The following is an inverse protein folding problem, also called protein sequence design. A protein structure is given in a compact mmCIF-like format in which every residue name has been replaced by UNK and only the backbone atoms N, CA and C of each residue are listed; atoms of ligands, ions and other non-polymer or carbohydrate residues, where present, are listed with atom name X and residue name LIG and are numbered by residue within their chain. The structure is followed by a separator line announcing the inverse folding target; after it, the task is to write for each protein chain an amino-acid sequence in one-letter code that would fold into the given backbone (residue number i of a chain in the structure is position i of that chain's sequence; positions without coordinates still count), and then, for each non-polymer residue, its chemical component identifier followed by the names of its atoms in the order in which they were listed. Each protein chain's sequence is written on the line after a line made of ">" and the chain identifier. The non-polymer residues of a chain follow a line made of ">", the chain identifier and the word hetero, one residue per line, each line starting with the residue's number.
data_IF_992208406906
#
_entry.id   IF_992208406906
#
_cell.length_a   1.000
_cell.length_b   1.000
_cell.length_c   1.000
_cell.angle_alpha   90.00
_cell.angle_beta   90.00
_cell.angle_gamma   90.00
#
_symmetry.space_group_name_H-M   'P 1'
#
loop_
_entity.id
_entity.type
_entity.pdbx_description
1 polymer ?
#
# COMPACT_ATOMS: atom_id res chain seq x y z
N UNK A 1 -35.48 -17.89 -64.70
CA UNK A 1 -33.68 -17.75 -64.42
C UNK A 1 -33.56 -16.89 -62.90
N UNK A 2 -33.72 -17.38 -61.66
CA UNK A 2 -32.84 -18.58 -60.86
C UNK A 2 -31.76 -18.67 -60.48
N UNK A 3 -31.28 -17.78 -59.61
CA UNK A 3 -30.32 -18.41 -58.53
C UNK A 3 -30.80 -17.33 -57.68
N UNK A 4 -31.12 -17.74 -56.20
CA UNK A 4 -30.63 -18.60 -55.40
C UNK A 4 -29.31 -18.50 -54.31
N UNK A 5 -29.60 -18.01 -53.04
CA UNK A 5 -28.99 -18.44 -52.05
C UNK A 5 -27.38 -17.84 -51.92
N UNK A 6 -27.07 -17.24 -50.27
CA UNK A 6 -26.25 -17.61 -49.51
C UNK A 6 -26.23 -16.63 -48.39
N UNK A 7 -27.34 -16.29 -47.94
CA UNK A 7 -27.06 -16.67 -46.11
C UNK A 7 -25.68 -16.12 -45.11
N UNK A 8 -25.50 -15.09 -45.26
CA UNK A 8 -24.90 -13.98 -44.50
C UNK A 8 -25.31 -14.31 -43.21
N UNK A 9 -24.17 -15.41 -42.20
CA UNK A 9 -23.34 -15.07 -40.83
C UNK A 9 -24.27 -15.14 -39.96
N UNK A 10 -24.58 -15.85 -39.38
CA UNK A 10 -23.71 -16.32 -38.27
C UNK A 10 -23.70 -15.44 -36.92
N UNK A 11 -24.24 -15.24 -36.24
CA UNK A 11 -24.05 -14.37 -34.93
C UNK A 11 -23.69 -15.53 -33.96
N UNK A 12 -22.23 -15.12 -33.62
CA UNK A 12 -21.86 -15.94 -32.24
C UNK A 12 -22.26 -15.18 -31.30
N UNK A 13 -22.06 -15.61 -30.42
CA UNK A 13 -21.68 -15.44 -28.59
C UNK A 13 -22.78 -14.45 -27.98
N UNK A 14 -24.24 -15.39 -28.12
CA UNK A 14 -24.87 -15.25 -26.67
C UNK A 14 -24.35 -15.78 -25.19
N UNK A 15 -23.09 -15.27 -25.20
CA UNK A 15 -22.75 -15.27 -23.98
C UNK A 15 -23.37 -14.75 -22.46
N UNK A 16 -23.53 -15.93 -21.90
CA UNK A 16 -24.37 -16.12 -20.43
C UNK A 16 -23.48 -14.98 -19.81
N UNK A 17 -23.96 -13.87 -20.03
CA UNK A 17 -23.60 -12.59 -18.82
C UNK A 17 -23.08 -12.87 -17.22
N UNK A 18 -22.21 -13.96 -16.60
CA UNK A 18 -22.16 -14.05 -15.36
C UNK A 18 -21.55 -12.74 -14.99
N UNK A 19 -22.67 -11.85 -13.96
CA UNK A 19 -21.77 -10.58 -13.34
C UNK A 19 -20.45 -11.19 -12.70
N UNK A 20 -19.84 -10.68 -12.83
CA UNK A 20 -18.22 -11.21 -11.44
C UNK A 20 -19.21 -11.25 -9.92
N UNK A 21 -18.63 -12.10 -9.66
CA UNK A 21 -18.93 -11.73 -8.26
C UNK A 21 -18.04 -10.81 -7.95
N UNK A 22 -18.83 -10.21 -7.42
CA UNK A 22 -18.66 -8.51 -6.43
C UNK A 22 -17.75 -8.95 -5.46
N UNK A 23 -16.50 -8.53 -5.40
CA UNK A 23 -15.24 -9.05 -4.70
C UNK A 23 -15.66 -7.77 -3.46
N UNK A 24 -15.44 -8.61 -2.30
CA UNK A 24 -16.12 -8.29 -0.84
C UNK A 24 -14.79 -6.60 -1.09
N UNK A 25 -15.84 -5.50 -1.33
CA UNK A 25 -15.27 -4.74 -1.02
C UNK A 25 -14.47 -4.19 0.47
N UNK A 26 -12.97 -3.74 0.23
CA UNK A 26 -11.84 -3.48 1.50
C UNK A 26 -12.61 -2.89 2.28
N UNK A 27 -12.13 -3.39 3.52
CA UNK A 27 -13.41 -2.40 4.94
C UNK A 27 -12.68 -0.15 4.39
N UNK A 28 -13.81 0.18 3.79
CA UNK A 28 -13.72 1.33 3.40
C UNK A 28 -13.83 1.82 4.56
N UNK A 29 -12.30 2.56 5.44
CA UNK A 29 -12.20 2.87 6.68
C UNK A 29 -12.68 4.36 6.77
N UNK A 30 -14.19 4.19 6.98
CA UNK A 30 -14.75 5.25 7.66
C UNK A 30 -14.16 6.33 8.25
N UNK A 31 -13.55 7.44 7.74
CA UNK A 31 -12.86 8.26 8.96
C UNK A 31 -13.79 9.03 9.66
N UNK A 32 -15.00 9.11 9.53
CA UNK A 32 -16.35 10.56 10.08
C UNK A 32 -16.80 9.16 11.60
N UNK A 33 -16.49 8.21 11.64
CA UNK A 33 -16.97 7.54 13.01
C UNK A 33 -16.12 7.12 13.91
N UNK A 34 -16.20 7.85 15.20
CA UNK A 34 -15.27 7.35 16.04
C UNK A 34 -14.00 6.85 15.57
N UNK A 35 -13.01 7.83 15.44
CA UNK A 35 -11.47 7.26 15.04
C UNK A 35 -10.93 7.14 16.29
N UNK A 36 -10.36 5.46 16.33
CA UNK A 36 -10.01 5.02 18.04
C UNK A 36 -8.73 6.37 17.64
N UNK A 37 -8.85 6.47 19.02
CA UNK A 37 -7.26 7.79 19.52
C UNK A 37 -6.04 6.82 18.97
N UNK A 38 -5.85 5.61 19.41
CA UNK A 38 -4.75 4.88 19.11
C UNK A 38 -4.10 5.06 17.80
N UNK A 39 -5.79 4.41 16.72
CA UNK A 39 -4.94 4.43 15.24
C UNK A 39 -4.46 5.44 14.51
N UNK A 40 -5.27 6.58 14.85
CA UNK A 40 -4.83 7.47 14.68
C UNK A 40 -3.61 8.38 15.14
N UNK A 41 -3.38 8.53 16.73
CA UNK A 41 -1.79 8.90 17.08
C UNK A 41 -0.64 7.86 16.37
N UNK A 42 -0.87 6.44 16.61
CA UNK A 42 0.35 5.52 15.52
C UNK A 42 0.29 6.01 13.68
N UNK A 43 -0.75 6.57 13.47
CA UNK A 43 -0.03 6.84 11.72
C UNK A 43 0.26 8.13 12.10
N UNK A 44 0.20 8.96 12.67
CA UNK A 44 0.79 10.31 13.31
C UNK A 44 2.11 10.19 13.20
N UNK A 45 2.52 9.10 14.45
CA UNK A 45 3.93 8.74 14.71
C UNK A 45 4.84 8.34 13.50
N UNK A 46 4.13 7.57 12.97
CA UNK A 46 4.72 6.70 11.70
C UNK A 46 4.95 7.71 10.50
N UNK A 47 4.00 8.61 10.45
CA UNK A 47 4.14 9.58 9.47
C UNK A 47 5.63 10.02 8.81
N UNK A 48 6.60 10.23 10.36
CA UNK A 48 7.51 10.79 10.45
C UNK A 48 8.51 9.37 8.92
N UNK A 49 8.35 8.71 8.96
CA UNK A 49 9.10 8.03 7.66
C UNK A 49 8.63 8.35 6.21
N UNK A 50 7.30 9.11 6.42
CA UNK A 50 7.14 9.27 4.77
C UNK A 50 8.29 10.57 4.54
N UNK A 51 8.06 11.15 2.77
CA UNK A 51 8.51 12.00 2.47
C UNK A 51 7.87 13.40 2.90
N UNK A 52 8.43 14.68 3.01
CA UNK A 52 7.44 15.76 3.53
C UNK A 52 6.27 15.84 2.76
N UNK A 53 5.89 15.75 1.39
CA UNK A 53 4.79 16.20 0.51
C UNK A 53 3.35 15.07 1.58
N UNK A 54 3.94 13.85 1.59
CA UNK A 54 2.60 12.90 2.27
C UNK A 54 2.80 12.94 3.71
N UNK A 55 3.80 13.18 4.59
CA UNK A 55 4.40 13.53 5.75
C UNK A 55 3.37 14.93 6.53
N UNK A 56 2.80 15.60 5.23
CA UNK A 56 2.41 17.15 5.50
C UNK A 56 0.93 16.64 5.09
N UNK A 57 0.32 15.96 4.85
CA UNK A 57 -0.85 15.50 4.33
C UNK A 57 -1.76 14.62 5.25
N UNK A 58 -0.51 13.86 5.95
CA UNK A 58 -1.14 12.14 6.46
C UNK A 58 -1.01 13.36 8.23
N UNK A 59 -0.39 13.89 8.64
CA UNK A 59 0.00 14.96 10.18
C UNK A 59 -1.25 15.83 9.96
N UNK A 60 -1.74 16.20 8.68
CA UNK A 60 -2.70 17.50 8.70
C UNK A 60 -4.21 16.66 8.92
N UNK A 61 -4.42 15.59 8.95
CA UNK A 61 -5.28 14.52 8.51
C UNK A 61 -5.45 14.28 9.89
N UNK A 62 -4.61 13.20 10.31
CA UNK A 62 -4.77 12.45 11.89
C UNK A 62 -3.97 13.36 13.26
N UNK A 63 -3.35 13.79 12.51
CA UNK A 63 -3.21 15.06 14.31
C UNK A 63 -3.61 15.92 13.96
N UNK A 64 -3.61 16.65 13.09
CA UNK A 64 -4.89 17.88 13.09
C UNK A 64 -6.27 18.12 12.84
N UNK A 65 -6.90 17.46 12.26
CA UNK A 65 -8.33 16.77 11.94
C UNK A 65 -8.98 17.51 11.52
N UNK A 66 -7.65 18.36 9.84
CA UNK A 66 -8.43 18.98 9.13
C UNK A 66 -8.85 18.10 7.75
N UNK A 67 -9.94 18.15 7.44
CA UNK A 67 -10.58 17.30 6.20
C UNK A 67 -9.66 17.49 4.79
N UNK A 68 -9.67 16.29 4.48
CA UNK A 68 -9.04 16.24 2.94
C UNK A 68 -9.33 17.19 2.10
N UNK A 69 -10.80 17.66 2.29
CA UNK A 69 -10.92 18.84 1.32
C UNK A 69 -10.76 19.76 1.16
N UNK A 70 -10.96 20.04 2.83
CA UNK A 70 -9.49 21.50 3.10
C UNK A 70 -8.57 21.83 2.55
N UNK A 71 -7.79 20.67 2.96
CA UNK A 71 -6.33 20.15 1.96
C UNK A 71 -6.28 20.36 0.69
N UNK A 72 -7.58 20.03 -0.16
CA UNK A 72 -7.34 19.94 -1.03
C UNK A 72 -7.53 21.06 -1.95
N UNK A 73 -8.72 22.06 -1.21
CA UNK A 73 -8.46 23.14 -1.66
C UNK A 73 -7.19 24.22 -1.36
N UNK A 74 -6.64 23.86 -0.11
CA UNK A 74 -5.66 24.79 0.39
C UNK A 74 -3.74 24.45 -0.61
N UNK A 75 -3.97 23.16 -1.37
CA UNK A 75 -3.13 22.73 -2.49
C UNK A 75 -3.28 23.05 -4.17
N UNK A 76 -4.74 23.53 -4.12
CA UNK A 76 -5.49 22.99 -5.28
C UNK A 76 -5.18 22.11 -5.71
N UNK A 77 -5.66 20.98 -4.89
CA UNK A 77 -5.92 19.39 -6.09
C UNK A 77 -6.69 19.08 -5.86
N UNK A 78 -7.26 18.38 -6.67
CA UNK A 78 -8.62 17.37 -6.94
C UNK A 78 -9.09 17.03 -5.12
N UNK A 79 -9.95 16.56 -4.50
CA UNK A 79 -10.29 16.20 -3.02
C UNK A 79 -9.79 14.64 -2.98
N UNK A 80 -10.38 13.76 -4.50
CA UNK A 80 -10.44 12.58 -4.44
C UNK A 80 -8.76 12.16 -4.48
N UNK A 81 -8.02 13.24 -5.33
CA UNK A 81 -6.63 12.53 -4.99
C UNK A 81 -6.17 13.14 -3.82
N UNK A 82 -6.27 13.94 -2.96
CA UNK A 82 -6.05 14.07 -1.44
C UNK A 82 -6.04 12.84 -0.65
N UNK A 83 -7.70 12.62 -1.09
CA UNK A 83 -8.02 11.53 -0.27
C UNK A 83 -6.80 9.93 -0.13
N UNK A 84 -7.06 9.88 -1.23
CA UNK A 84 -6.26 8.53 -2.09
C UNK A 84 -5.00 8.52 -1.68
N UNK A 85 -4.30 9.70 -1.71
CA UNK A 85 -2.78 9.62 -0.82
C UNK A 85 -2.51 9.62 0.53
N UNK A 86 -3.39 9.56 1.16
CA UNK A 86 -3.36 10.10 2.03
C UNK A 86 -3.96 8.52 2.83
N UNK A 87 -5.23 7.88 2.50
CA UNK A 87 -5.41 6.33 2.87
C UNK A 87 -4.83 5.55 2.10
N UNK A 88 -3.48 5.25 1.19
CA UNK A 88 -2.99 4.63 0.84
C UNK A 88 -1.40 4.55 1.01
N UNK A 89 -1.14 6.20 1.88
CA UNK A 89 0.21 6.22 2.90
C UNK A 89 -0.45 5.70 4.30
N UNK A 90 -2.06 5.84 4.88
CA UNK A 90 -2.17 5.47 6.22
C UNK A 90 -1.99 3.68 6.08
N UNK A 91 -2.80 3.28 5.07
CA UNK A 91 -2.71 1.73 4.92
C UNK A 91 -0.87 1.34 4.94
N UNK A 92 -0.61 1.75 4.31
CA UNK A 92 1.02 1.84 4.20
C UNK A 92 2.11 1.69 5.55
N UNK A 93 1.47 2.24 6.24
CA UNK A 93 2.01 3.05 7.69
C UNK A 93 1.71 1.59 8.74
N UNK A 94 0.26 1.27 8.32
CA UNK A 94 0.29 -0.25 9.10
C UNK A 94 0.24 -1.09 8.82
N UNK A 95 0.49 -1.53 7.68
CA UNK A 95 1.40 -2.44 7.21
C UNK A 95 2.80 -2.91 8.19
N UNK A 96 2.86 -4.47 8.69
CA UNK A 96 3.84 -4.39 9.56
C UNK A 96 5.52 -4.26 9.57
N UNK A 97 5.28 -4.42 7.79
CA UNK A 97 6.55 -4.38 7.25
C UNK A 97 7.09 -2.72 7.01
N UNK A 98 6.23 -2.13 7.28
CA UNK A 98 6.79 -0.69 7.20
C UNK A 98 7.66 0.15 8.57
N UNK A 99 7.46 -0.32 10.12
CA UNK A 99 7.68 -0.72 11.44
C UNK A 99 8.68 -1.61 11.20
N UNK A 100 8.92 -2.65 10.71
CA UNK A 100 9.70 -3.21 10.99
C UNK A 100 11.55 -2.71 9.98
N UNK A 101 11.16 -2.35 8.70
CA UNK A 101 12.05 -2.08 8.05
C UNK A 101 12.87 -0.26 8.69
N UNK A 102 11.70 0.28 9.46
CA UNK A 102 12.15 1.44 9.61
C UNK A 102 13.02 1.52 11.19
N UNK A 103 12.48 0.26 11.76
CA UNK A 103 13.51 -0.36 12.80
C UNK A 103 14.70 -0.56 12.27
N UNK A 104 14.90 -1.93 11.61
CA UNK A 104 16.18 -2.26 11.37
C UNK A 104 16.94 -2.12 10.05
N UNK A 105 16.44 -1.09 9.11
CA UNK A 105 17.30 -0.67 8.10
C UNK A 105 18.55 -0.01 8.42
N UNK A 106 18.70 0.98 9.83
CA UNK A 106 20.19 1.49 9.70
C UNK A 106 21.64 0.59 9.91
N UNK A 107 20.58 -0.58 10.42
CA UNK A 107 21.49 -2.10 10.32
C UNK A 107 21.90 -2.48 9.04
N UNK A 108 21.47 -2.08 8.40
CA UNK A 108 21.14 -2.82 6.70
C UNK A 108 22.67 -1.86 5.92
N UNK A 109 23.25 -3.09 4.80
CA UNK A 109 23.81 -2.18 3.93
C UNK A 109 23.33 -0.87 3.13
N UNK A 110 23.57 -0.04 3.31
CA UNK A 110 22.74 1.41 2.41
C UNK A 110 22.06 1.39 0.51
N UNK A 111 22.25 0.00 0.18
CA UNK A 111 21.56 0.17 -0.98
C UNK A 111 20.63 -0.77 -0.46
N UNK A 112 20.80 -1.93 0.38
CA UNK A 112 19.49 -2.34 1.10
C UNK A 112 18.05 -1.69 1.53
N UNK A 113 18.88 -0.68 2.86
CA UNK A 113 18.17 -0.03 3.26
C UNK A 113 17.39 1.30 2.57
N UNK A 114 18.03 1.61 1.52
CA UNK A 114 17.43 2.56 0.39
C UNK A 114 16.13 1.66 -0.87
N UNK A 115 16.40 0.07 -1.27
CA UNK A 115 15.33 -0.21 -1.49
C UNK A 115 14.13 -0.33 -0.44
N UNK A 116 14.71 -0.99 0.48
CA UNK A 116 13.11 -1.33 1.53
C UNK A 116 12.10 0.21 1.42
N UNK A 117 13.40 1.15 2.45
CA UNK A 117 12.90 2.62 2.27
C UNK A 117 11.66 2.84 1.11
N UNK A 118 12.14 2.69 -0.04
CA UNK A 118 11.28 3.05 -1.20
C UNK A 118 10.52 2.13 -1.64
N UNK A 119 10.48 0.95 -1.00
CA UNK A 119 8.90 0.19 -1.80
C UNK A 119 8.20 0.36 0.01
N UNK A 120 8.32 -0.24 0.82
CA UNK A 120 7.49 -0.03 1.76
C UNK A 120 7.12 1.11 2.74
N UNK A 121 7.77 2.27 2.73
CA UNK A 121 7.90 3.44 3.63
C UNK A 121 7.31 4.27 2.15
N UNK A 122 7.60 4.35 1.19
CA UNK A 122 7.61 5.43 -0.04
C UNK A 122 6.62 5.01 -0.89
N UNK A 123 6.36 3.56 -1.03
CA UNK A 123 5.29 3.14 -1.80
C UNK A 123 5.78 3.48 -3.37
N UNK A 124 6.66 2.98 -3.73
CA UNK A 124 7.28 3.13 -4.91
C UNK A 124 6.99 1.78 -5.88
N UNK A 125 6.92 1.68 -6.87
CA UNK A 125 7.02 0.02 -7.00
C UNK A 125 8.33 -0.23 -7.40
N UNK A 126 8.81 -1.53 -7.45
CA UNK A 126 9.99 -2.33 -8.28
C UNK A 126 11.08 -1.54 -9.15
N UNK A 127 10.03 -0.91 -10.19
CA UNK A 127 10.84 -0.52 -11.18
C UNK A 127 11.04 0.79 -10.78
N UNK A 128 9.85 1.87 -10.73
CA UNK A 128 10.31 3.02 -9.81
C UNK A 128 11.55 3.01 -9.27
N UNK A 129 12.37 2.34 -8.09
CA UNK A 129 12.88 1.45 -7.10
C UNK A 129 14.40 1.05 -7.81
N UNK A 130 13.95 1.02 -8.93
CA UNK A 130 15.26 0.77 -9.97
C UNK A 130 15.76 2.03 -10.26
N UNK A 131 15.03 2.34 -10.88
CA UNK A 131 15.33 4.10 -11.27
C UNK A 131 15.44 4.46 -10.45
N UNK A 132 15.17 5.21 -9.03
CA UNK A 132 15.80 6.02 -8.64
C UNK A 132 16.91 5.66 -7.68
N UNK A 133 16.93 4.48 -7.44
CA UNK A 133 18.35 3.57 -6.84
C UNK A 133 19.74 3.26 -8.23
N UNK A 134 19.37 3.45 -8.98
CA UNK A 134 20.68 3.04 -10.00
C UNK A 134 20.74 1.66 -9.93
N UNK A 135 19.89 0.85 -10.16
CA UNK A 135 19.80 -0.62 -9.54
C UNK A 135 19.09 -1.29 -11.26
N UNK A 136 19.57 -2.49 -11.18
CA UNK A 136 18.68 -3.84 -12.13
C UNK A 136 17.75 -4.02 -11.57
N UNK A 137 16.23 -3.93 -12.14
CA UNK A 137 14.78 -4.94 -11.85
C UNK A 137 15.41 -6.16 -10.65
N UNK A 138 16.38 -6.61 -11.56
CA UNK A 138 16.80 -8.01 -10.73
C UNK A 138 17.93 -7.71 -9.78
N UNK A 139 18.46 -6.94 -9.23
CA UNK A 139 18.85 -6.28 -7.89
C UNK A 139 17.78 -6.29 -7.12
N UNK A 140 16.91 -5.15 -7.26
CA UNK A 140 15.84 -4.76 -6.32
C UNK A 140 14.66 -5.91 -6.29
N UNK A 141 15.05 -7.32 -6.40
CA UNK A 141 14.27 -8.27 -6.39
C UNK A 141 15.08 -9.00 -5.46
N UNK A 142 16.68 -8.93 -5.51
CA UNK A 142 17.17 -9.91 -4.80
C UNK A 142 17.19 -9.16 -2.99
N UNK A 143 17.07 -7.97 -3.33
CA UNK A 143 16.98 -7.03 -1.90
C UNK A 143 16.17 -7.33 -1.25
N UNK A 144 14.56 -7.28 -1.99
CA UNK A 144 13.48 -7.38 -1.34
C UNK A 144 13.03 -8.74 -0.83
N UNK A 145 13.77 -9.74 -1.66
CA UNK A 145 13.25 -10.74 -1.22
C UNK A 145 14.10 -11.08 -0.09
N UNK A 146 15.31 -10.84 0.18
CA UNK A 146 16.23 -11.12 0.71
C UNK A 146 15.48 -10.11 3.07
N UNK A 147 14.61 -9.02 2.75
CA UNK A 147 14.09 -8.47 3.34
C UNK A 147 13.13 -8.95 3.87
N UNK A 148 11.71 -9.58 2.97
CA UNK A 148 10.82 -10.45 3.50
C UNK A 148 11.67 -11.63 3.92
N UNK A 149 12.21 -12.24 3.82
CA UNK A 149 12.97 -13.49 4.65
C UNK A 149 13.03 -13.48 5.70
N UNK A 150 13.77 -11.79 6.03
CA UNK A 150 14.32 -11.53 7.69
C UNK A 150 12.95 -11.68 8.18
N UNK A 151 11.59 -10.91 7.41
CA UNK A 151 10.50 -10.47 8.26
C UNK A 151 9.90 -12.11 8.58
N UNK A 152 9.97 -12.56 7.77
CA UNK A 152 9.09 -13.72 7.73
C UNK A 152 9.76 -14.78 9.04
N UNK A 153 11.42 -14.98 8.90
CA UNK A 153 11.87 -15.36 10.49
C UNK A 153 11.98 -14.55 11.80
N UNK A 154 11.32 -13.52 11.67
CA UNK A 154 10.72 -12.53 12.70
C UNK A 154 9.71 -12.69 13.47
N UNK A 155 8.67 -12.85 12.41
CA UNK A 155 7.26 -13.55 13.00
C UNK A 155 7.45 -14.53 13.18
N UNK A 156 7.91 -15.81 12.39
CA UNK A 156 8.36 -17.51 12.74
C UNK A 156 8.75 -17.53 14.12
N UNK A 157 9.76 -16.74 15.11
CA UNK A 157 10.41 -15.80 16.12
C UNK A 157 9.41 -16.03 16.97
N UNK A 158 8.64 -14.97 16.71
CA UNK A 158 7.06 -14.18 18.02
C UNK A 158 6.50 -15.59 17.65
N UNK A 159 6.12 -16.01 16.85
CA UNK A 159 5.14 -16.80 17.13
C UNK A 159 5.52 -17.97 17.74
N UNK A 160 7.06 -18.75 17.53
CA UNK A 160 7.20 -19.61 18.65
C UNK A 160 7.49 -19.42 19.95
N UNK A 161 7.74 -18.18 20.19
CA UNK A 161 7.98 -17.30 21.85
C UNK A 161 6.39 -17.06 22.29
N UNK A 162 5.76 -16.58 21.60
CA UNK A 162 3.97 -16.66 21.76
C UNK A 162 3.36 -17.66 22.24
N UNK A 163 3.04 -19.20 21.45
CA UNK A 163 2.80 -20.07 21.95
C UNK A 163 2.92 -20.53 23.46
N UNK A 164 4.31 -20.25 23.57
CA UNK A 164 4.76 -20.84 25.32
C UNK A 164 4.27 -19.62 26.51
N UNK A 165 3.46 -18.50 26.06
CA UNK A 165 2.82 -17.99 27.13
C UNK A 165 1.26 -18.16 27.31
N UNK A 166 0.77 -18.69 26.19
CA UNK A 166 -0.51 -19.13 26.35
C UNK A 166 -1.11 -20.69 27.67
N UNK A 167 -0.05 -21.51 27.94
CA UNK A 167 -0.12 -22.60 28.74
C UNK A 167 0.38 -22.45 30.26
N UNK A 168 -0.40 -21.35 30.98
CA UNK A 168 -0.38 -21.20 32.01
C UNK A 168 -2.01 -20.79 32.56
#
# INVERSE_FOLDING_TARGET
>A
MAATAEQSEHQPWDTDYHPAPSTPSAPSLDLRRARDPSLSTTIAERARWLNEPQRTLVLAVFRDGIPAADLARLHGLPPRAVRRTVTRAAIRLLNPMAPFVARHAPDWTPTRARVARSIYIQGRSMRATADHAGLSLHAVRIHRDAIEGMFDELQHQRTRAGIDRTWR
#
